data_IF_084684182663
#
_entry.id   IF_084684182663
#
_cell.length_a   1.000
_cell.length_b   1.000
_cell.length_c   1.000
_cell.angle_alpha   90.00
_cell.angle_beta   90.00
_cell.angle_gamma   90.00
#
_symmetry.space_group_name_H-M   'P 1'
#
loop_
_entity.id
_entity.type
_entity.pdbx_description
1 polymer ?
#
# COMPACT_ATOMS: atom_id res chain seq x y z
N UNK A 1 -0.72 14.78 -17.86
CA UNK A 1 -1.19 14.21 -17.09
C UNK A 1 -2.03 14.33 -16.22
N UNK A 2 -3.67 14.47 -16.01
CA UNK A 2 -4.37 15.28 -15.20
C UNK A 2 -4.06 14.70 -13.78
N UNK A 3 -4.08 15.51 -12.14
CA UNK A 3 -4.16 14.83 -11.34
C UNK A 3 -5.55 15.12 -10.37
N UNK A 4 -5.55 14.15 -9.43
CA UNK A 4 -6.68 14.86 -8.16
C UNK A 4 -5.89 14.87 -7.31
N UNK A 5 -6.21 15.51 -6.21
CA UNK A 5 -5.82 16.34 -5.02
C UNK A 5 -6.89 15.45 -3.95
N UNK A 6 -6.00 14.86 -2.93
CA UNK A 6 -6.88 14.20 -1.55
C UNK A 6 -6.23 14.37 -0.65
N UNK A 7 -7.42 14.92 0.55
CA UNK A 7 -6.97 15.41 1.86
C UNK A 7 -7.61 14.02 2.94
N UNK A 8 -7.02 13.59 3.54
CA UNK A 8 -7.27 13.04 4.41
C UNK A 8 -6.89 13.07 5.89
N UNK A 9 -7.72 12.70 6.82
CA UNK A 9 -7.63 12.69 8.34
C UNK A 9 -6.73 11.47 8.63
N UNK A 10 -5.90 11.40 9.54
CA UNK A 10 -4.62 10.30 10.06
C UNK A 10 -5.75 8.94 9.96
N UNK A 11 -6.79 9.01 10.63
CA UNK A 11 -7.24 7.24 10.44
C UNK A 11 -8.23 7.36 9.08
N UNK A 12 -8.32 7.80 8.02
CA UNK A 12 -8.62 7.84 6.79
C UNK A 12 -7.65 7.49 5.98
N UNK A 13 -6.48 7.57 6.34
CA UNK A 13 -5.22 7.28 5.54
C UNK A 13 -4.34 5.99 6.49
N UNK A 14 -4.76 5.87 7.66
CA UNK A 14 -4.16 4.99 8.22
C UNK A 14 -5.01 3.57 7.60
N UNK A 15 -6.36 3.78 7.22
CA UNK A 15 -7.45 2.58 6.97
C UNK A 15 -6.71 2.46 5.42
N UNK A 16 -6.37 3.38 4.08
CA UNK A 16 -5.57 3.36 3.03
C UNK A 16 -4.31 2.83 3.41
N UNK A 17 -3.45 3.17 4.13
CA UNK A 17 -2.00 2.58 3.99
C UNK A 17 -2.10 0.79 4.31
N UNK A 18 -2.72 0.38 4.76
CA UNK A 18 -3.24 -0.65 5.44
C UNK A 18 -3.92 -1.87 4.72
N UNK A 19 -5.06 -1.09 3.76
CA UNK A 19 -5.37 -1.41 2.45
C UNK A 19 -4.59 -1.77 1.54
N UNK A 20 -3.40 -0.79 1.05
CA UNK A 20 -2.06 -1.08 0.22
C UNK A 20 -1.12 -2.16 0.56
N UNK A 21 -1.51 -2.09 2.17
CA UNK A 21 -0.04 -2.94 2.61
C UNK A 21 -0.53 -4.73 2.28
N UNK A 22 -2.22 -4.54 3.11
CA UNK A 22 -2.55 -5.87 2.61
C UNK A 22 -2.84 -5.97 1.09
N UNK A 23 -2.85 -5.51 0.01
CA UNK A 23 -3.10 -5.51 -1.53
C UNK A 23 -1.55 -6.02 -1.78
N UNK A 24 -0.69 -5.23 -1.41
CA UNK A 24 0.84 -5.46 -2.12
C UNK A 24 1.08 -6.94 -1.08
N UNK A 25 0.93 -7.52 0.19
CA UNK A 25 1.10 -8.86 0.46
C UNK A 25 0.46 -10.33 -0.69
N UNK A 26 -0.50 -9.86 -0.78
CA UNK A 26 -1.37 -10.65 -1.70
C UNK A 26 -1.01 -10.61 -3.21
N UNK A 27 -0.81 -9.60 -3.40
CA UNK A 27 0.04 -9.49 -5.16
C UNK A 27 1.46 -10.32 -5.44
N UNK A 28 2.20 -9.88 -4.33
CA UNK A 28 3.49 -10.44 -3.98
C UNK A 28 3.45 -12.16 -4.09
N UNK A 29 2.33 -12.67 -2.91
CA UNK A 29 2.39 -13.88 -3.13
C UNK A 29 1.81 -14.57 -4.38
N UNK A 30 0.74 -13.81 -5.21
CA UNK A 30 0.39 -14.45 -6.16
C UNK A 30 2.00 -14.16 -7.25
N UNK A 31 3.15 -13.25 -7.18
CA UNK A 31 4.19 -13.44 -8.17
C UNK A 31 4.98 -14.57 -7.96
N UNK A 32 5.14 -15.08 -6.41
CA UNK A 32 6.11 -15.74 -5.60
C UNK A 32 5.22 -17.26 -6.14
N UNK A 33 3.84 -17.15 -6.08
CA UNK A 33 3.44 -18.79 -6.03
C UNK A 33 2.58 -19.06 -7.66
N UNK A 34 2.24 -18.37 -8.33
CA UNK A 34 1.84 -18.63 -9.68
C UNK A 34 2.59 -19.52 -10.44
N UNK A 35 2.12 -20.59 -10.99
CA UNK A 35 2.99 -21.15 -12.22
C UNK A 35 2.57 -20.42 -13.50
N UNK A 36 1.67 -19.77 -13.73
CA UNK A 36 1.10 -18.84 -15.16
C UNK A 36 2.04 -17.74 -15.09
N UNK A 37 3.12 -17.70 -16.56
CA UNK A 37 3.44 -16.53 -16.19
C UNK A 37 3.06 -15.50 -16.73
N UNK A 38 1.88 -15.52 -17.27
CA UNK A 38 1.37 -14.14 -17.54
C UNK A 38 0.43 -13.66 -16.62
N UNK A 39 0.06 -14.53 -15.74
CA UNK A 39 -0.02 -14.33 -14.29
C UNK A 39 0.89 -13.35 -13.53
N UNK A 40 2.07 -13.61 -13.56
CA UNK A 40 3.46 -13.25 -12.45
C UNK A 40 3.48 -11.75 -13.57
N UNK A 41 3.63 -11.92 -15.16
CA UNK A 41 3.61 -10.95 -15.44
C UNK A 41 2.93 -9.30 -15.35
N UNK A 42 1.26 -9.96 -15.38
CA UNK A 42 0.26 -8.43 -14.59
C UNK A 42 0.46 -8.30 -13.51
N UNK A 43 0.54 -9.28 -12.76
CA UNK A 43 0.61 -8.78 -10.82
C UNK A 43 1.64 -8.06 -10.71
N UNK A 44 2.74 -8.48 -11.40
CA UNK A 44 4.65 -7.78 -11.62
C UNK A 44 4.20 -6.29 -11.42
N UNK A 45 3.72 -6.30 -12.43
CA UNK A 45 3.26 -4.75 -12.94
C UNK A 45 2.08 -3.99 -11.83
N UNK A 46 1.22 -4.60 -11.30
CA UNK A 46 0.59 -3.98 -10.70
C UNK A 46 1.66 -3.93 -9.32
N UNK A 47 1.99 -4.67 -8.77
CA UNK A 47 3.02 -4.73 -7.70
C UNK A 47 3.73 -3.69 -7.49
N UNK A 48 4.60 -3.28 -8.71
CA UNK A 48 5.54 -1.92 -9.05
C UNK A 48 4.42 -0.80 -8.31
N UNK A 49 3.50 -0.84 -9.25
CA UNK A 49 2.69 0.34 -8.87
C UNK A 49 2.22 0.70 -7.59
N UNK A 50 1.71 -0.55 -6.70
CA UNK A 50 1.38 -0.32 -5.18
C UNK A 50 2.38 0.04 -4.48
N UNK A 51 3.39 -0.52 -4.64
CA UNK A 51 5.11 -0.35 -4.11
C UNK A 51 5.40 1.23 -4.46
N UNK A 52 5.73 1.70 -4.94
CA UNK A 52 5.46 2.78 -5.39
C UNK A 52 4.42 3.99 -4.82
N UNK A 53 3.19 3.64 -5.25
CA UNK A 53 2.07 4.53 -4.24
C UNK A 53 2.85 4.34 -2.92
N UNK A 54 2.62 2.94 -2.24
CA UNK A 54 3.07 3.09 -0.76
C UNK A 54 3.99 3.57 -0.21
N UNK A 55 5.05 3.76 -0.91
CA UNK A 55 6.59 4.04 -0.19
C UNK A 55 5.86 5.72 -0.16
N UNK A 56 5.34 5.72 -1.58
CA UNK A 56 5.07 7.63 -1.25
C UNK A 56 4.76 7.77 -0.34
N UNK A 57 3.32 7.04 0.02
CA UNK A 57 2.06 8.11 0.94
C UNK A 57 2.98 7.56 2.11
N UNK A 58 3.83 6.34 2.87
CA UNK A 58 3.86 6.65 3.82
C UNK A 58 4.96 7.37 4.23
N UNK A 59 6.26 7.80 3.44
CA UNK A 59 6.95 8.53 3.78
C UNK A 59 5.90 10.38 4.33
N UNK A 60 4.90 10.50 3.13
CA UNK A 60 3.90 12.04 3.23
C UNK A 60 3.18 11.37 4.86
N UNK A 61 2.94 10.19 5.03
CA UNK A 61 1.97 9.78 6.64
C UNK A 61 2.72 9.84 7.52
N UNK A 62 3.78 9.81 7.68
CA UNK A 62 5.16 9.66 8.59
C UNK A 62 5.72 11.24 8.88
N UNK A 63 5.47 12.18 7.75
CA UNK A 63 6.19 13.34 8.32
C UNK A 63 4.86 14.03 9.08
N UNK A 64 3.88 13.45 8.00
CA UNK A 64 2.76 14.73 8.63
C UNK A 64 1.97 14.15 10.44
N UNK A 65 1.82 12.57 10.30
CA UNK A 65 1.40 11.97 11.66
C UNK A 65 2.30 11.19 12.47
N UNK A 66 3.27 11.53 11.69
CA UNK A 66 4.34 9.91 12.64
C UNK A 66 4.12 8.99 12.65
N UNK A 67 5.34 8.27 12.81
CA UNK A 67 5.88 6.45 13.20
C UNK A 67 4.15 6.02 13.43
N UNK A 68 3.57 6.22 14.33
CA UNK A 68 2.29 5.40 14.48
C UNK A 68 1.02 5.17 13.82
N UNK A 69 1.55 6.20 13.23
CA UNK A 69 0.06 5.66 11.32
C UNK A 69 0.42 4.13 10.73
N UNK A 70 1.75 4.00 10.63
CA UNK A 70 2.24 2.69 10.35
C UNK A 70 1.80 1.30 11.28
N UNK A 71 1.82 1.83 12.56
CA UNK A 71 0.69 0.68 13.12
C UNK A 71 -0.42 0.13 13.22
N UNK A 72 -0.81 -1.14 12.38
CA UNK A 72 -1.61 -1.58 11.99
C UNK A 72 -2.58 -2.86 12.84
N UNK A 73 -1.70 -2.70 13.63
CA UNK A 73 -1.89 -3.40 14.98
C UNK A 73 -3.43 -3.10 15.68
N UNK A 74 -3.65 -4.26 16.30
CA UNK A 74 -4.60 -4.52 17.14
C UNK A 74 -5.02 -4.40 18.26
N UNK A 75 -3.60 -4.13 18.67
CA UNK A 75 -3.36 -4.34 19.91
C UNK A 75 -3.44 -3.12 20.96
N UNK A 76 -4.00 -2.05 20.87
CA UNK A 76 -4.44 -1.07 21.49
C UNK A 76 -5.61 -0.77 21.03
N UNK A 77 -6.76 -0.86 21.85
CA UNK A 77 -7.92 -0.32 21.99
C UNK A 77 -7.98 -0.55 23.29
#
# INVERSE_FOLDING_TARGET
MSRIDLVFAESELKIILEGLAELEAKTAHICETSDDDDEISDYGNDLIEIRLLLSSLKEKAVKEFGDHILNFSRESL
#
